data_IF_149176062245
#
_entry.id   IF_149176062245
#
_cell.length_a   1.000
_cell.length_b   1.000
_cell.length_c   1.000
_cell.angle_alpha   90.00
_cell.angle_beta   90.00
_cell.angle_gamma   90.00
#
_symmetry.space_group_name_H-M   'P 1'
#
loop_
_entity.id
_entity.type
_entity.pdbx_description
1 polymer ?
#
# COMPACT_ATOMS: atom_id res chain seq x y z
N UNK A 1 -0.52 -8.39 -2.75
CA UNK A 1 -1.77 -8.08 -2.49
C UNK A 1 -2.72 -9.08 -1.49
N UNK A 2 -3.43 -8.98 -0.67
CA UNK A 2 -4.59 -9.33 0.18
C UNK A 2 -5.48 -10.69 -0.49
N UNK A 3 -4.92 -11.83 -0.53
CA UNK A 3 -6.40 -12.50 -0.95
C UNK A 3 -6.78 -13.61 -0.20
N UNK A 4 -6.24 -13.63 0.77
CA UNK A 4 -6.85 -14.77 2.39
C UNK A 4 -8.26 -14.56 2.15
N UNK A 5 -9.52 -15.49 2.43
CA UNK A 5 -10.81 -15.88 2.50
C UNK A 5 -11.18 -15.01 3.86
N UNK A 6 -11.99 -13.97 3.85
CA UNK A 6 -12.49 -13.27 5.17
C UNK A 6 -12.63 -14.51 6.38
N UNK A 7 -11.93 -13.68 7.51
CA UNK A 7 -11.64 -14.03 8.72
C UNK A 7 -10.81 -15.31 9.01
N UNK A 8 -9.89 -15.53 7.77
CA UNK A 8 -8.85 -16.30 7.65
C UNK A 8 -7.83 -16.33 9.13
N UNK A 9 -7.18 -14.74 9.16
CA UNK A 9 -6.19 -14.83 9.72
C UNK A 9 -6.97 -13.77 11.23
N UNK A 10 -5.98 -13.92 12.18
CA UNK A 10 -6.67 -13.71 13.96
C UNK A 10 -6.28 -12.02 13.54
N UNK A 11 -6.92 -11.18 14.51
CA UNK A 11 -6.65 -9.57 13.89
C UNK A 11 -5.17 -9.59 14.51
N UNK A 12 -4.99 -7.98 14.44
CA UNK A 12 -3.58 -8.05 14.70
C UNK A 12 -3.63 -7.68 16.51
N UNK A 13 -2.22 -8.71 17.23
CA UNK A 13 -2.19 -8.44 18.73
C UNK A 13 -1.88 -7.00 18.73
N UNK A 14 -1.38 -6.30 18.37
CA UNK A 14 -0.87 -4.69 18.67
C UNK A 14 -1.76 -3.73 18.12
N UNK A 15 -3.14 -4.13 17.32
CA UNK A 15 -4.12 -3.17 17.14
C UNK A 15 -4.94 -2.84 18.09
N UNK A 16 -5.78 -2.12 18.14
CA UNK A 16 -7.48 -2.04 18.61
C UNK A 16 -8.10 -2.66 17.57
N UNK A 17 -9.29 -3.59 18.87
CA UNK A 17 -10.18 -5.10 17.79
C UNK A 17 -9.85 -6.15 17.67
N UNK A 18 -8.10 -6.45 18.46
CA UNK A 18 -7.47 -7.51 17.80
C UNK A 18 -8.28 -8.88 18.11
N UNK A 19 -9.44 -8.83 18.43
CA UNK A 19 -10.41 -9.81 18.60
C UNK A 19 -10.63 -10.38 17.33
N UNK A 20 -11.09 -9.19 16.44
CA UNK A 20 -11.98 -9.36 15.39
C UNK A 20 -10.82 -9.95 14.06
N UNK A 21 -11.12 -11.08 13.56
CA UNK A 21 -10.60 -12.09 12.58
C UNK A 21 -10.82 -10.72 11.09
N UNK A 22 -9.26 -10.95 10.42
CA UNK A 22 -9.48 -10.32 9.27
C UNK A 22 -9.30 -11.63 7.96
N UNK A 23 -9.37 -11.17 6.31
CA UNK A 23 -9.74 -10.06 6.40
C UNK A 23 -11.37 -9.82 6.72
N UNK A 24 -12.19 -8.86 6.82
CA UNK A 24 -13.58 -8.99 7.41
C UNK A 24 -14.46 -8.92 6.04
N UNK A 25 -14.03 -8.59 5.10
CA UNK A 25 -15.15 -9.10 3.66
C UNK A 25 -14.30 -10.22 3.21
N UNK A 26 -15.61 -10.55 2.12
CA UNK A 26 -14.88 -11.26 1.25
C UNK A 26 -14.19 -10.79 -0.48
N UNK A 27 -13.80 -11.14 -1.14
CA UNK A 27 -13.08 -10.54 -2.14
C UNK A 27 -13.98 -10.62 -3.86
N UNK A 28 -13.79 -9.05 -3.79
CA UNK A 28 -15.00 -8.83 -5.03
C UNK A 28 -15.10 -9.68 -5.95
N UNK A 29 -14.10 -10.62 -6.34
CA UNK A 29 -13.81 -11.31 -7.61
C UNK A 29 -12.94 -13.03 -6.97
N UNK A 30 -13.39 -13.77 -8.13
CA UNK A 30 -12.25 -15.27 -8.06
C UNK A 30 -10.78 -14.28 -7.85
N UNK A 31 -9.46 -14.93 -7.44
CA UNK A 31 -8.85 -15.13 -7.19
C UNK A 31 -8.07 -14.80 -8.56
N UNK A 32 -8.22 -16.14 -9.55
CA UNK A 32 -7.95 -15.91 -11.18
C UNK A 32 -8.09 -14.53 -11.63
N UNK A 33 -8.98 -14.24 -11.54
CA UNK A 33 -9.54 -12.71 -12.17
C UNK A 33 -8.76 -11.46 -11.84
N UNK A 34 -8.70 -11.77 -10.22
CA UNK A 34 -7.97 -10.81 -9.51
C UNK A 34 -6.37 -10.87 -10.08
N UNK A 35 -5.57 -11.59 -10.31
CA UNK A 35 -4.41 -12.20 -11.10
C UNK A 35 -4.22 -12.37 -12.46
N UNK A 36 -5.30 -11.75 -13.01
CA UNK A 36 -4.70 -11.86 -14.03
C UNK A 36 -4.71 -10.74 -15.10
N UNK A 37 -3.65 -9.98 -14.81
CA UNK A 37 -2.77 -9.04 -14.47
C UNK A 37 -1.54 -9.15 -15.41
N UNK A 38 -0.89 -7.90 -15.72
CA UNK A 38 0.45 -7.53 -16.41
C UNK A 38 1.26 -7.08 -15.46
N UNK A 39 1.39 -7.03 -14.54
CA UNK A 39 2.86 -6.87 -13.20
C UNK A 39 1.82 -6.53 -11.66
N UNK A 40 2.21 -6.51 -10.46
CA UNK A 40 1.92 -6.94 -9.16
C UNK A 40 2.87 -5.88 -8.71
N UNK A 41 2.40 -4.43 -8.29
CA UNK A 41 3.27 -3.53 -7.57
C UNK A 41 2.54 -3.48 -5.86
N UNK A 42 3.86 -3.98 -5.24
CA UNK A 42 3.74 -4.18 -3.75
C UNK A 42 4.25 -3.09 -2.98
N UNK A 43 3.15 -2.32 -2.11
CA UNK A 43 3.88 -1.56 -1.66
C UNK A 43 4.69 -1.52 -0.17
N UNK A 44 4.60 -2.46 0.31
CA UNK A 44 4.67 -3.13 1.50
C UNK A 44 4.96 -4.58 1.56
N UNK A 45 5.52 -4.92 2.52
CA UNK A 45 5.34 -6.31 2.83
C UNK A 45 4.84 -6.74 4.19
N UNK A 46 3.65 -6.03 4.49
CA UNK A 46 2.42 -7.05 5.50
C UNK A 46 1.52 -7.49 5.00
N UNK A 47 1.34 -8.72 6.25
CA UNK A 47 0.28 -9.78 5.87
C UNK A 47 -0.87 -9.16 5.39
N UNK A 48 -1.77 -7.65 5.45
CA UNK A 48 -2.67 -7.24 5.03
C UNK A 48 -2.13 -6.64 3.32
N UNK A 49 -1.15 -6.91 3.01
CA UNK A 49 -0.45 -6.40 1.62
C UNK A 49 0.09 -7.17 0.41
N UNK A 50 0.66 -8.56 1.94
CA UNK A 50 1.61 -9.74 1.01
C UNK A 50 1.27 -11.27 1.85
N UNK A 51 0.38 -12.03 1.47
CA UNK A 51 -0.39 -13.24 1.77
C UNK A 51 0.00 -13.98 1.54
N UNK A 52 -0.01 -15.60 2.06
CA UNK A 52 0.67 -16.56 1.14
C UNK A 52 -0.03 -17.04 0.44
N UNK A 53 -1.77 -16.81 0.20
CA UNK A 53 -2.59 -17.05 -1.14
C UNK A 53 -1.92 -15.87 -1.90
N UNK A 54 -1.66 -15.12 -2.06
CA UNK A 54 -0.93 -14.25 -3.28
C UNK A 54 -0.38 -14.74 -3.71
N UNK A 55 0.89 -15.55 -2.73
CA UNK A 55 2.32 -15.99 -3.24
C UNK A 55 2.05 -17.71 -3.76
N UNK A 56 1.31 -18.18 -3.56
CA UNK A 56 0.48 -19.13 -4.54
C UNK A 56 -0.40 -18.94 -5.83
N UNK A 57 -0.84 -17.73 -5.99
CA UNK A 57 -1.95 -17.75 -7.22
C UNK A 57 -1.52 -17.09 -8.14
N UNK A 58 -0.23 -15.78 -7.49
CA UNK A 58 0.77 -15.16 -8.83
C UNK A 58 1.44 -15.47 -9.32
N UNK A 59 1.40 -15.51 -10.88
CA UNK A 59 2.71 -16.21 -11.42
C UNK A 59 3.96 -15.89 -11.17
N UNK A 60 4.78 -16.89 -10.40
CA UNK A 60 6.17 -16.94 -10.49
C UNK A 60 6.84 -15.95 -11.50
N UNK A 61 6.58 -16.08 -12.98
CA UNK A 61 7.50 -14.99 -13.96
C UNK A 61 6.79 -13.96 -14.20
N UNK A 62 5.71 -13.50 -13.57
CA UNK A 62 5.11 -12.13 -13.37
C UNK A 62 6.19 -10.87 -12.92
N UNK A 63 5.69 -9.83 -13.92
CA UNK A 63 6.88 -8.71 -13.32
C UNK A 63 6.27 -7.97 -12.00
N UNK A 64 7.00 -8.10 -10.70
CA UNK A 64 6.56 -7.42 -9.52
C UNK A 64 7.32 -6.28 -9.22
N UNK A 65 6.88 -5.38 -8.98
CA UNK A 65 7.62 -3.96 -8.66
C UNK A 65 7.99 -4.05 -7.03
N UNK A 66 8.79 -3.38 -6.38
CA UNK A 66 8.63 -3.47 -5.12
C UNK A 66 9.39 -2.01 -4.27
N UNK A 67 9.39 -1.64 -3.12
CA UNK A 67 9.90 -0.58 -2.83
C UNK A 67 11.43 -0.09 -2.65
N UNK A 68 12.18 -1.52 -1.70
CA UNK A 68 13.22 -1.57 -0.73
C UNK A 68 13.97 -3.14 -1.77
N UNK A 69 15.32 -3.01 -1.24
CA UNK A 69 16.28 -4.43 -1.72
C UNK A 69 15.95 -5.22 -0.37
N UNK A 70 15.14 -4.78 0.66
CA UNK A 70 14.36 -5.73 1.68
C UNK A 70 13.29 -6.79 0.71
N UNK A 71 12.81 -6.29 0.43
CA UNK A 71 11.14 -6.38 -0.01
C UNK A 71 11.53 -7.20 -1.70
N UNK A 72 12.50 -6.70 -2.08
CA UNK A 72 13.57 -7.76 -3.56
C UNK A 72 13.81 -9.34 -3.16
N UNK A 73 14.47 -9.11 -2.16
CA UNK A 73 14.87 -10.57 -1.72
C UNK A 73 14.18 -11.23 -0.97
N UNK A 74 13.07 -10.87 -0.41
CA UNK A 74 12.01 -11.04 0.12
C UNK A 74 10.92 -12.44 -0.64
N UNK A 75 10.61 -11.31 -1.62
CA UNK A 75 9.87 -11.91 -3.07
C UNK A 75 10.76 -12.74 -3.59
N UNK A 76 11.82 -12.92 -4.34
CA UNK A 76 12.43 -13.73 -4.91
C UNK A 76 12.88 -14.86 -3.93
N UNK A 77 13.36 -14.61 -2.78
CA UNK A 77 12.79 -15.69 -1.83
C UNK A 77 11.88 -16.90 -1.97
N UNK A 78 10.33 -16.18 -2.27
CA UNK A 78 9.20 -16.83 -2.94
C UNK A 78 9.40 -17.49 -4.19
N UNK A 79 10.20 -17.36 -4.70
CA UNK A 79 10.04 -17.94 -6.11
C UNK A 79 10.02 -17.31 -6.99
N UNK A 80 9.72 -15.73 -6.91
CA UNK A 80 9.14 -14.89 -7.97
C UNK A 80 10.71 -14.61 -8.85
N UNK A 81 10.46 -14.63 -9.94
CA UNK A 81 11.72 -14.35 -11.17
C UNK A 81 12.22 -13.14 -11.73
N UNK A 82 10.81 -12.33 -11.50
CA UNK A 82 11.05 -10.58 -12.16
C UNK A 82 10.49 -9.39 -11.58
N UNK A 83 11.43 -9.00 -10.27
CA UNK A 83 11.27 -8.43 -9.11
C UNK A 83 12.31 -7.64 -9.78
N UNK A 84 11.77 -6.01 -9.84
CA UNK A 84 11.78 -4.99 -9.91
C UNK A 84 11.98 -3.42 -8.63
N UNK A 85 12.66 -2.67 -8.12
CA UNK A 85 12.13 -1.91 -7.23
C UNK A 85 12.43 -0.38 -8.36
N UNK A 86 10.94 0.04 -7.24
CA UNK A 86 10.50 1.13 -8.11
C UNK A 86 11.26 2.42 -8.06
N UNK A 87 11.89 3.55 -8.68
CA UNK A 87 12.43 4.36 -8.71
C UNK A 87 11.75 5.93 -8.41
N UNK A 88 12.37 6.38 -7.89
CA UNK A 88 11.79 7.93 -7.47
C UNK A 88 12.13 9.30 -8.97
N UNK A 89 12.43 8.53 -9.69
CA UNK A 89 12.71 9.39 -10.65
C UNK A 89 12.13 9.34 -12.07
N UNK A 90 11.23 7.56 -12.01
CA UNK A 90 10.25 7.22 -12.59
C UNK A 90 10.83 5.71 -12.95
N UNK A 91 9.98 4.70 -13.47
CA UNK A 91 10.25 3.62 -14.02
C UNK A 91 9.46 3.55 -15.07
N UNK A 92 9.83 2.96 -15.87
CA UNK A 92 8.57 2.49 -16.98
C UNK A 92 8.38 1.11 -17.67
N UNK A 93 7.59 0.74 -17.61
CA UNK A 93 6.46 -0.21 -17.71
C UNK A 93 5.46 0.31 -19.15
N UNK A 94 5.82 -1.02 -20.41
CA UNK A 94 4.74 -0.41 -21.33
C UNK A 94 5.11 1.27 -21.64
N UNK A 95 3.71 1.71 -21.85
CA UNK A 95 3.39 3.35 -21.82
C UNK A 95 2.96 3.82 -20.20
N UNK A 96 3.29 3.55 -19.51
CA UNK A 96 2.88 3.84 -18.40
C UNK A 96 4.69 4.34 -17.89
N UNK A 97 4.61 5.38 -16.76
CA UNK A 97 6.08 6.07 -15.86
C UNK A 97 5.25 5.75 -14.58
N UNK A 98 5.75 4.82 -13.27
CA UNK A 98 5.54 4.35 -12.48
C UNK A 98 6.45 5.35 -11.51
N UNK A 99 6.22 6.22 -10.75
CA UNK A 99 6.83 7.26 -10.01
C UNK A 99 6.70 6.73 -8.34
N UNK A 100 7.56 6.10 -7.56
CA UNK A 100 8.26 5.60 -6.16
C UNK A 100 7.49 7.24 -5.44
N UNK A 101 6.72 7.30 -4.24
CA UNK A 101 6.88 8.41 -3.11
C UNK A 101 6.76 7.56 -2.06
N UNK A 102 7.64 8.96 -0.96
CA UNK A 102 7.93 7.96 0.26
C UNK A 102 6.46 8.51 1.14
N UNK A 103 6.50 7.65 2.44
CA UNK A 103 4.84 7.39 2.78
C UNK A 103 5.52 7.42 4.42
N UNK A 104 4.91 7.83 5.39
CA UNK A 104 4.88 7.55 7.32
C UNK A 104 3.58 6.40 7.05
N UNK A 105 3.95 5.41 7.27
CA UNK A 105 2.71 4.38 7.92
C UNK A 105 3.45 4.37 9.29
N UNK A 106 2.36 5.26 10.04
CA UNK A 106 2.61 6.34 10.93
C UNK A 106 3.45 6.94 12.01
N UNK A 107 3.82 7.76 12.72
CA UNK A 107 5.12 8.54 13.08
C UNK A 107 6.74 8.11 13.06
N UNK A 108 7.04 8.21 12.17
CA UNK A 108 8.22 7.27 12.40
C UNK A 108 8.93 7.06 13.55
N UNK A 109 9.33 7.98 13.98
CA UNK A 109 9.68 7.99 15.52
C UNK A 109 9.62 7.11 16.41
N UNK A 110 7.98 7.08 16.38
CA UNK A 110 7.53 6.11 17.39
C UNK A 110 6.86 4.86 16.81
N UNK A 111 6.48 4.89 15.28
CA UNK A 111 6.25 2.91 15.39
C UNK A 111 7.94 2.40 14.51
N UNK A 112 9.07 3.25 13.61
CA UNK A 112 9.97 2.50 13.47
C UNK A 112 10.74 1.76 14.42
N UNK A 113 10.84 1.95 16.02
CA UNK A 113 11.60 1.28 16.90
C UNK A 113 11.00 0.23 17.07
N UNK A 114 9.17 0.38 17.24
CA UNK A 114 8.14 -0.90 17.65
C UNK A 114 8.54 -1.74 16.51
N UNK A 115 8.41 -1.93 15.00
CA UNK A 115 8.11 -2.55 13.73
C UNK A 115 10.36 -3.09 13.63
N UNK A 116 11.25 -2.48 14.11
CA UNK A 116 12.79 -3.08 14.65
C UNK A 116 12.37 -4.01 15.28
N UNK A 117 11.40 -3.86 16.65
CA UNK A 117 11.41 -4.99 17.25
C UNK A 117 10.82 -6.30 17.08
N UNK A 118 10.12 -6.19 15.91
CA UNK A 118 8.91 -7.25 16.07
C UNK A 118 9.93 -7.50 14.67
N UNK A 119 10.91 -7.54 14.09
CA UNK A 119 11.20 -7.74 12.79
C UNK A 119 10.59 -7.45 11.73
N UNK A 120 9.23 -6.45 11.89
CA UNK A 120 8.65 -6.20 10.96
C UNK A 120 8.88 -5.13 9.83
N UNK A 121 9.38 -4.66 8.54
CA UNK A 121 9.31 -3.26 7.85
C UNK A 121 8.52 -2.06 8.58
N UNK A 122 9.51 -1.02 8.62
CA UNK A 122 8.29 -0.15 9.09
C UNK A 122 7.96 0.75 7.90
N UNK A 123 8.67 0.68 6.37
CA UNK A 123 8.78 1.70 5.70
C UNK A 123 7.51 0.80 4.48
N UNK A 124 6.84 2.21 4.12
CA UNK A 124 5.88 1.95 3.08
C UNK A 124 5.82 3.03 1.89
N UNK A 125 5.52 2.47 0.62
CA UNK A 125 5.51 3.19 -0.15
C UNK A 125 4.22 3.68 -0.58
N UNK A 126 3.89 4.91 -1.40
CA UNK A 126 3.14 5.67 -2.28
C UNK A 126 3.41 5.19 -4.01
N UNK A 127 2.34 5.46 -4.95
CA UNK A 127 2.52 5.42 -6.14
C UNK A 127 1.96 6.24 -7.17
N UNK A 128 2.81 6.72 -8.06
CA UNK A 128 2.17 7.83 -8.89
C UNK A 128 2.07 7.59 -10.29
N UNK A 129 0.78 6.86 -10.77
CA UNK A 129 1.14 6.61 -12.58
C UNK A 129 0.49 7.40 -13.47
N UNK A 130 1.40 7.52 -14.65
CA UNK A 130 1.58 8.43 -15.40
C UNK A 130 1.78 8.33 -17.03
N UNK A 131 0.88 8.40 -17.46
CA UNK A 131 0.45 8.07 -18.97
C UNK A 131 -0.04 8.91 -19.76
N UNK A 132 0.56 8.87 -20.97
CA UNK A 132 0.55 10.14 -22.15
C UNK A 132 -0.85 9.83 -22.63
N UNK A 133 -1.87 11.21 -22.48
CA UNK A 133 -3.61 11.39 -22.31
C UNK A 133 -4.10 10.85 -21.44
N UNK A 134 -3.89 10.60 -20.68
CA UNK A 134 -4.51 9.20 -19.37
C UNK A 134 -4.12 10.30 -17.93
N UNK A 135 -5.35 10.31 -16.94
CA UNK A 135 -5.26 11.18 -16.06
C UNK A 135 -3.98 10.77 -15.32
N UNK A 136 -3.43 11.54 -14.48
CA UNK A 136 -2.59 11.01 -13.11
C UNK A 136 -3.09 10.63 -12.30
N UNK A 137 -2.68 9.00 -12.05
CA UNK A 137 -3.33 8.86 -10.70
C UNK A 137 -2.36 8.30 -9.30
N UNK A 138 -2.89 9.15 -8.59
CA UNK A 138 -1.69 8.79 -7.22
C UNK A 138 -2.50 7.84 -6.01
N UNK A 139 -1.54 6.45 -5.95
CA UNK A 139 -2.01 5.72 -4.63
C UNK A 139 -1.17 6.16 -3.78
N UNK A 140 -1.69 6.76 -2.81
CA UNK A 140 -0.81 7.00 -1.34
C UNK A 140 -0.12 5.93 -0.44
N UNK A 141 -1.06 4.69 -0.71
CA UNK A 141 -0.58 3.46 0.13
C UNK A 141 -1.16 3.81 1.60
N UNK A 142 -0.02 2.93 2.60
CA UNK A 142 -0.51 3.26 3.91
C UNK A 142 0.64 4.12 4.39
N UNK A 143 -0.09 5.43 4.65
CA UNK A 143 0.15 6.84 5.16
C UNK A 143 -0.79 7.13 6.41
N UNK A 144 -0.20 8.12 7.34
CA UNK A 144 -1.02 9.23 8.11
C UNK A 144 -0.76 10.51 6.96
N UNK A 145 -1.43 11.24 7.07
CA UNK A 145 -1.56 12.71 6.42
C UNK A 145 0.38 13.61 6.84
N UNK A 146 1.54 13.60 5.96
CA UNK A 146 2.90 14.00 6.13
C UNK A 146 3.12 14.70 5.11
N UNK A 147 4.26 15.34 5.21
CA UNK A 147 5.21 16.12 4.14
C UNK A 147 5.20 15.64 2.98
N UNK A 148 6.16 14.39 2.54
CA UNK A 148 6.25 13.30 1.57
C UNK A 148 4.72 13.50 1.47
N UNK A 149 3.78 12.96 1.66
CA UNK A 149 2.37 12.81 1.00
C UNK A 149 2.01 14.46 0.18
N UNK A 150 1.95 15.52 0.67
CA UNK A 150 1.65 16.69 0.63
C UNK A 150 3.03 17.00 -0.97
N UNK A 151 3.84 16.85 -0.61
CA UNK A 151 4.92 17.25 -1.84
C UNK A 151 4.53 16.22 -2.87
N UNK A 152 4.09 14.89 -3.00
CA UNK A 152 3.39 14.17 -3.72
C UNK A 152 2.41 14.82 -4.60
N UNK A 153 1.24 15.41 -4.25
CA UNK A 153 0.16 15.88 -4.41
C UNK A 153 1.03 17.23 -5.63
N UNK A 154 1.36 17.81 -5.36
CA UNK A 154 2.59 19.12 -5.44
C UNK A 154 3.49 18.88 -6.63
N UNK A 155 3.96 17.73 -6.43
CA UNK A 155 5.12 17.48 -7.31
C UNK A 155 4.32 17.16 -9.15
N UNK A 156 3.18 16.03 -8.31
CA UNK A 156 2.81 15.50 -9.51
C UNK A 156 1.17 15.98 -9.69
N UNK A 157 0.37 16.74 -8.75
CA UNK A 157 -0.43 17.26 -9.58
C UNK A 157 -1.87 16.03 -10.16
N UNK A 158 -1.52 15.12 -9.05
CA UNK A 158 -2.54 13.86 -9.43
C UNK A 158 -4.51 14.95 -9.92
N UNK A 159 -5.15 13.73 -11.27
CA UNK A 159 -6.26 14.15 -11.38
C UNK A 159 -7.74 13.00 -10.32
N UNK A 160 -6.72 12.15 -9.75
CA UNK A 160 -7.15 10.91 -9.06
C UNK A 160 -6.07 10.77 -7.82
N UNK A 161 -6.69 11.03 -6.57
CA UNK A 161 -5.67 10.05 -5.64
C UNK A 161 -6.58 9.35 -5.03
N UNK A 162 -5.76 7.87 -4.41
CA UNK A 162 -6.80 6.85 -3.62
C UNK A 162 -6.16 6.71 -2.43
N UNK A 163 -6.83 7.19 -0.92
CA UNK A 163 -6.03 7.13 0.16
C UNK A 163 -6.29 6.09 1.01
N UNK A 164 -5.70 5.12 1.50
CA UNK A 164 -6.19 4.57 2.75
C UNK A 164 -6.75 5.40 4.22
N UNK A 165 -7.78 4.93 4.29
CA UNK A 165 -8.32 6.16 5.16
C UNK A 165 -9.67 5.28 6.13
N UNK A 166 -8.67 3.89 6.39
CA UNK A 166 -9.26 2.92 7.66
C UNK A 166 -9.20 3.37 9.42
N UNK A 167 -7.68 4.72 9.39
CA UNK A 167 -7.84 5.51 10.60
C UNK A 167 -7.23 4.41 11.76
N UNK A 168 -6.47 3.33 11.22
CA UNK A 168 -5.82 2.15 11.92
C UNK A 168 -5.15 2.70 13.18
N UNK A 169 -5.06 1.83 14.39
CA UNK A 169 -4.21 2.78 15.58
C UNK A 169 -3.76 1.51 16.41
N UNK A 170 -2.61 1.92 16.97
CA UNK A 170 -1.77 0.89 17.26
C UNK A 170 -2.74 0.71 18.87
N UNK A 171 -2.24 -0.19 19.75
CA UNK A 171 -2.35 -0.14 21.34
C UNK A 171 -2.29 1.44 22.37
N UNK A 172 -1.37 1.81 21.92
CA UNK A 172 -1.09 3.36 22.52
C UNK A 172 -1.26 4.44 21.90
N UNK A 173 -2.43 4.49 21.02
CA UNK A 173 -3.26 4.96 20.59
C UNK A 173 -2.66 5.97 18.88
N UNK A 174 -1.12 5.36 18.34
CA UNK A 174 -0.75 6.13 17.28
C UNK A 174 -1.48 5.54 16.39
N UNK A 175 -1.49 6.64 15.07
CA UNK A 175 -2.14 6.16 13.78
C UNK A 175 -1.57 5.61 13.02
N UNK A 176 -1.57 4.85 11.77
CA UNK A 176 -1.06 3.93 11.05
C UNK A 176 -1.21 4.17 9.92
N UNK A 177 -2.25 5.11 9.50
CA UNK A 177 -3.41 5.05 8.49
C UNK A 177 -3.87 6.74 8.56
N UNK A 178 -4.36 7.26 7.53
CA UNK A 178 -5.14 8.35 7.66
C UNK A 178 -6.55 8.07 7.82
N UNK A 179 -7.27 9.01 9.05
CA UNK A 179 -8.20 8.97 9.46
C UNK A 179 -9.22 10.66 8.43
N UNK A 180 -10.11 10.71 9.41
CA UNK A 180 -10.99 11.98 8.08
C UNK A 180 -10.65 13.18 8.40
N UNK A 181 -9.42 13.57 9.52
CA UNK A 181 -8.49 14.94 9.25
C UNK A 181 -7.61 15.42 8.80
N UNK A 182 -6.64 13.82 8.38
CA UNK A 182 -6.00 14.01 7.36
C UNK A 182 -6.45 13.72 5.92
N UNK A 183 -7.61 13.36 5.71
CA UNK A 183 -8.23 13.17 4.70
C UNK A 183 -8.74 14.63 4.15
N UNK A 184 -9.32 15.31 4.73
CA UNK A 184 -9.77 16.76 4.93
C UNK A 184 -8.37 17.64 4.16
N UNK A 185 -7.30 17.36 4.99
CA UNK A 185 -5.97 17.91 4.62
C UNK A 185 -5.83 17.77 3.30
N UNK A 186 -5.61 16.19 2.62
CA UNK A 186 -5.69 15.68 1.31
C UNK A 186 -6.17 16.37 0.32
N UNK A 187 -7.71 16.51 0.74
CA UNK A 187 -9.03 17.26 0.06
C UNK A 187 -8.41 18.83 -0.21
N UNK A 188 -7.34 19.23 0.94
CA UNK A 188 -6.91 21.05 0.26
C UNK A 188 -6.09 20.91 -0.50
N UNK A 189 -5.13 19.91 -0.54
CA UNK A 189 -4.09 20.19 -1.34
C UNK A 189 -3.83 19.13 -2.53
N UNK A 190 -5.31 18.82 -2.59
CA UNK A 190 -5.23 17.71 -3.91
C UNK A 190 -5.98 18.63 -5.35
N UNK A 191 -5.92 19.64 -5.02
CA UNK A 191 -6.37 20.84 -6.18
C UNK A 191 -8.42 20.54 -6.28
N UNK A 192 -8.03 20.40 -7.63
CA UNK A 192 -9.72 19.69 -8.21
C UNK A 192 -9.49 17.94 -8.34
N UNK A 193 -8.61 17.11 -7.85
CA UNK A 193 -8.63 15.66 -8.04
C UNK A 193 -9.66 15.01 -7.59
N UNK A 194 -9.94 13.95 -8.29
CA UNK A 194 -10.93 13.55 -7.04
C UNK A 194 -10.32 12.22 -5.99
N UNK A 195 -10.93 12.53 -5.12
CA UNK A 195 -10.44 11.58 -3.69
C UNK A 195 -11.03 10.61 -3.50
N UNK A 196 -10.67 9.42 -3.72
CA UNK A 196 -11.10 7.86 -3.19
C UNK A 196 -10.67 7.23 -2.23
N UNK A 197 -11.81 7.64 -1.17
CA UNK A 197 -10.88 6.41 0.04
C UNK A 197 -10.82 4.76 -0.05
N UNK A 198 -10.09 4.36 0.20
CA UNK A 198 -10.13 2.97 0.25
C UNK A 198 -9.62 2.18 1.88
N UNK A 199 -9.47 0.97 2.01
CA UNK A 199 -9.24 0.26 2.75
C UNK A 199 -9.76 0.17 4.47
N UNK A 200 -10.95 0.72 4.41
CA UNK A 200 -12.09 1.01 5.37
C UNK A 200 -12.75 -0.37 5.60
N UNK A 201 -13.03 -0.99 4.96
CA UNK A 201 -14.21 -2.49 5.49
C UNK A 201 -13.28 -3.52 5.76
N UNK A 202 -12.19 -3.67 4.98
CA UNK A 202 -11.34 -4.74 5.72
C UNK A 202 -10.31 -4.99 6.51
N UNK A 203 -10.34 -3.96 6.96
CA UNK A 203 -9.23 -4.09 8.26
C UNK A 203 -10.07 -3.81 9.71
N UNK A 204 -9.77 -3.76 10.95
CA UNK A 204 -10.69 -3.10 11.54
C UNK A 204 -9.64 -2.53 12.61
#
# INVERSE_FOLDING_TARGET
PWLEPKGYMPGFETAVNSEIRQPRVELPFSIDKIVNVDSVIITHIHPDHWDEYAEHAIDKNLKIFVQSEFDKNFILSKGFKDVEILAEQGTNFRNITLYKTHTQHGKREILKPLCDSIGMPYDAMGIVFNAEREKTLYIAGDTIWCEEVKEALNKYSPDVVVVNACAATVLNGERLIMNIDDLKEVLKNSKNATVIASHMDTVS
#
